data_IF_117923213223
#
_entry.id   IF_117923213223
#
_cell.length_a   1.000
_cell.length_b   1.000
_cell.length_c   1.000
_cell.angle_alpha   90.00
_cell.angle_beta   90.00
_cell.angle_gamma   90.00
#
_symmetry.space_group_name_H-M   'P 1'
#
loop_
_entity.id
_entity.type
_entity.pdbx_description
1 polymer ?
#
# COMPACT_ATOMS: atom_id res chain seq x y z
N UNK A 1 -7.30 9.56 7.03
CA UNK A 1 -7.19 8.90 5.71
C UNK A 1 -7.85 7.60 4.85
N UNK A 2 -8.49 7.38 3.73
CA UNK A 2 -9.41 6.48 3.26
C UNK A 2 -8.63 5.10 2.65
N UNK A 3 -9.61 4.08 2.19
CA UNK A 3 -8.58 2.79 1.38
C UNK A 3 -8.22 3.68 -0.11
N UNK A 4 -9.17 4.42 -0.62
CA UNK A 4 -8.49 4.60 -1.73
C UNK A 4 -7.60 6.41 -1.43
N UNK A 5 -7.41 6.72 -0.61
CA UNK A 5 -6.29 7.88 -0.44
C UNK A 5 -5.02 7.20 0.12
N UNK A 6 -4.96 5.82 0.79
CA UNK A 6 -4.24 4.97 1.35
C UNK A 6 -2.95 4.65 -0.19
N UNK A 7 -4.35 4.30 -0.86
CA UNK A 7 -3.72 3.35 -2.69
C UNK A 7 -3.21 4.78 -3.67
N UNK A 8 -3.79 6.34 -3.51
CA UNK A 8 -3.17 6.98 -4.30
C UNK A 8 -1.62 7.15 -3.67
N UNK A 9 -1.63 7.23 -2.36
CA UNK A 9 -0.58 7.86 -1.01
C UNK A 9 0.66 6.49 -1.76
N UNK A 10 0.47 5.36 -1.27
CA UNK A 10 1.33 4.30 -1.91
C UNK A 10 2.01 4.29 -3.63
N UNK A 11 0.68 4.75 -4.45
CA UNK A 11 1.64 5.14 -5.94
C UNK A 11 1.98 6.40 -6.18
N UNK A 12 1.72 7.10 -5.72
CA UNK A 12 2.51 8.57 -5.23
C UNK A 12 4.03 8.71 -5.09
N UNK A 13 3.94 7.92 -3.81
CA UNK A 13 5.09 7.55 -2.92
C UNK A 13 6.38 6.56 -4.11
N UNK A 14 5.26 5.41 -3.95
CA UNK A 14 6.29 4.65 -5.09
C UNK A 14 7.18 5.42 -6.40
N UNK A 15 5.89 6.10 -7.48
CA UNK A 15 6.53 6.52 -8.67
C UNK A 15 7.49 7.60 -8.16
N UNK A 16 7.56 8.52 -7.20
CA UNK A 16 8.32 9.56 -6.87
C UNK A 16 9.66 8.55 -6.66
N UNK A 17 9.46 7.82 -5.26
CA UNK A 17 10.94 7.35 -4.98
C UNK A 17 11.84 6.21 -5.95
N UNK A 18 11.36 5.42 -7.30
CA UNK A 18 11.37 4.16 -7.80
C UNK A 18 11.51 4.51 -9.37
N UNK A 19 10.87 5.40 -9.77
CA UNK A 19 10.34 6.38 -11.14
C UNK A 19 9.16 5.22 -11.72
N UNK A 20 9.26 5.65 -12.98
CA UNK A 20 8.22 4.01 -13.60
C UNK A 20 6.58 5.21 -13.46
N UNK A 21 5.84 4.38 -14.80
CA UNK A 21 4.50 4.70 -14.38
C UNK A 21 3.77 3.99 -13.36
N UNK A 22 2.65 5.12 -12.97
CA UNK A 22 1.45 4.94 -11.58
C UNK A 22 0.82 3.80 -12.23
N UNK A 23 0.48 2.94 -13.54
CA UNK A 23 -0.13 2.29 -13.98
C UNK A 23 0.56 1.21 -13.54
N UNK A 24 1.75 0.75 -13.34
CA UNK A 24 2.87 -0.90 -13.95
C UNK A 24 2.59 -0.50 -11.91
N UNK A 25 2.88 0.37 -11.40
CA UNK A 25 2.96 0.24 -9.76
C UNK A 25 1.79 -0.32 -9.40
N UNK A 26 0.47 -0.04 -9.91
CA UNK A 26 -1.05 -0.01 -9.35
C UNK A 26 -1.12 -1.81 -9.74
N UNK A 27 -0.83 -2.15 -10.80
CA UNK A 27 -0.70 -3.61 -11.40
C UNK A 27 -0.24 -4.64 -10.14
N UNK A 28 1.34 -4.00 -9.86
CA UNK A 28 2.49 -4.79 -9.10
C UNK A 28 1.82 -4.59 -7.38
N UNK A 29 1.21 -3.67 -6.53
CA UNK A 29 0.61 -3.21 -5.29
C UNK A 29 -0.84 -4.35 -5.29
N UNK A 30 -1.75 -4.36 -6.46
CA UNK A 30 -2.73 -5.21 -6.39
C UNK A 30 -3.49 -4.02 -5.20
N UNK A 31 -4.97 -4.81 -5.52
CA UNK A 31 -5.62 -4.13 -4.49
C UNK A 31 -5.53 -4.13 -3.33
N UNK A 32 -6.00 -3.04 -2.41
CA UNK A 32 -5.98 -2.78 -0.77
C UNK A 32 -6.62 -3.70 -0.28
N UNK A 33 -6.90 -4.35 0.61
CA UNK A 33 -7.58 -5.12 1.49
C UNK A 33 -8.23 -4.63 2.99
N UNK A 34 -9.29 -4.12 3.26
CA UNK A 34 -9.63 -3.31 4.53
C UNK A 34 -10.34 -4.60 5.51
N UNK A 35 -10.22 -4.36 6.47
CA UNK A 35 -10.19 -5.31 7.91
C UNK A 35 -10.97 -4.48 8.61
N UNK A 36 -11.87 -5.53 9.29
CA UNK A 36 -12.65 -4.52 10.58
C UNK A 36 -11.64 -3.63 12.04
N UNK A 37 -11.25 -2.86 12.45
CA UNK A 37 -10.39 -2.57 13.55
C UNK A 37 -10.97 -3.79 14.56
N UNK A 38 -12.35 -3.90 14.77
CA UNK A 38 -12.73 -4.93 15.74
C UNK A 38 -11.87 -6.11 15.76
N UNK A 39 -11.51 -6.60 14.38
CA UNK A 39 -10.54 -8.22 14.42
C UNK A 39 -9.07 -7.19 14.01
N UNK A 40 -8.71 -6.26 13.57
CA UNK A 40 -7.55 -6.07 13.43
C UNK A 40 -7.17 -4.72 13.90
N UNK A 41 -6.66 -4.79 15.55
CA UNK A 41 -6.82 -3.46 16.09
C UNK A 41 -5.51 -2.46 15.84
N UNK A 42 -4.51 -3.63 15.52
CA UNK A 42 -3.31 -2.87 15.05
C UNK A 42 -3.02 -2.29 13.91
N UNK A 43 -3.39 -3.30 12.80
CA UNK A 43 -3.37 -2.44 11.41
C UNK A 43 -4.71 -3.52 10.86
N UNK A 44 -5.40 -2.12 10.35
CA UNK A 44 -6.93 -2.71 9.73
C UNK A 44 -6.39 -2.51 7.65
N UNK A 45 -5.55 -2.50 7.26
CA UNK A 45 -5.42 -2.84 5.97
C UNK A 45 -4.32 -3.81 5.62
N UNK A 46 -4.35 -4.51 4.36
CA UNK A 46 -3.10 -5.24 3.68
C UNK A 46 -3.15 -5.08 2.45
N UNK A 47 -1.70 -5.34 1.84
CA UNK A 47 -1.76 -5.77 0.45
C UNK A 47 -1.07 -6.96 -0.06
N UNK A 48 -1.63 -7.60 -1.19
CA UNK A 48 -0.26 -8.83 -1.56
C UNK A 48 -0.13 -8.59 -2.95
N UNK A 49 1.09 -8.18 -2.98
CA UNK A 49 2.10 -7.76 -4.20
C UNK A 49 2.05 -8.86 -4.74
N UNK A 50 2.09 -8.98 -6.31
CA UNK A 50 2.41 -9.58 -7.45
C UNK A 50 3.18 -8.88 -8.51
N UNK A 51 4.14 -7.96 -8.42
CA UNK A 51 4.80 -7.72 -9.00
C UNK A 51 6.23 -8.30 -9.62
N UNK A 52 7.16 -7.91 -9.85
CA UNK A 52 8.66 -8.52 -9.78
C UNK A 52 9.79 -8.30 -8.29
N UNK A 53 10.56 -9.05 -8.57
CA UNK A 53 10.83 -9.08 -6.81
C UNK A 53 11.63 -8.04 -6.90
N UNK A 54 11.80 -6.98 -7.76
CA UNK A 54 12.30 -5.51 -7.43
C UNK A 54 11.13 -4.62 -7.17
N UNK A 55 9.98 -5.10 -7.64
CA UNK A 55 9.02 -4.61 -7.21
C UNK A 55 8.67 -4.77 -5.93
N UNK A 56 7.79 -6.18 -5.39
CA UNK A 56 7.57 -6.36 -4.19
C UNK A 56 8.33 -6.13 -2.96
N UNK A 57 9.24 -5.74 -3.12
CA UNK A 57 10.81 -5.37 -2.12
C UNK A 57 10.05 -3.54 -2.05
N UNK A 58 10.15 -2.91 -2.97
CA UNK A 58 9.89 -1.54 -2.75
C UNK A 58 8.42 -1.31 -2.22
N UNK A 59 7.61 -2.45 -2.76
CA UNK A 59 5.87 -2.07 -2.05
C UNK A 59 6.20 -2.41 -0.58
N UNK A 60 6.65 -3.50 -0.19
CA UNK A 60 6.87 -4.05 1.06
C UNK A 60 7.38 -2.96 1.91
N UNK A 61 8.79 -2.46 1.77
CA UNK A 61 9.19 -1.55 2.83
C UNK A 61 8.39 -0.30 2.44
N UNK A 62 7.95 0.25 1.52
CA UNK A 62 6.91 1.59 1.76
C UNK A 62 6.14 1.22 2.55
N UNK A 63 5.34 0.33 2.45
CA UNK A 63 4.24 -0.63 3.28
C UNK A 63 4.44 -0.42 4.63
N UNK A 64 5.67 -1.24 5.04
CA UNK A 64 6.22 -0.97 6.62
C UNK A 64 5.96 0.54 7.13
N UNK A 65 7.06 1.73 6.31
CA UNK A 65 6.77 2.69 6.67
C UNK A 65 5.27 3.27 6.83
N UNK A 66 4.52 3.40 6.21
CA UNK A 66 3.07 3.50 5.88
C UNK A 66 3.12 3.09 6.87
N UNK A 67 2.85 2.42 7.25
CA UNK A 67 1.84 0.95 8.62
C UNK A 67 2.25 2.30 9.85
N UNK A 68 3.21 2.33 9.79
CA UNK A 68 4.32 3.28 11.11
C UNK A 68 2.85 4.88 11.26
N UNK A 69 3.25 5.11 10.48
CA UNK A 69 2.60 6.65 9.77
C UNK A 69 0.74 6.38 10.10
N UNK A 70 0.40 5.52 9.82
CA UNK A 70 -1.35 4.88 9.21
C UNK A 70 -1.63 3.87 9.20
N UNK A 71 -1.47 3.12 10.61
CA UNK A 71 -2.09 1.66 10.59
C UNK A 71 -3.05 1.36 10.33
N UNK A 72 -4.52 2.79 10.84
CA UNK A 72 -6.04 2.46 10.59
C UNK A 72 -6.50 3.34 9.68
N UNK A 73 -7.25 2.98 8.82
CA UNK A 73 -7.74 3.44 7.54
C UNK A 73 -9.65 3.50 7.63
N UNK A 74 -9.73 3.97 7.12
CA UNK A 74 -11.42 4.56 6.99
C UNK A 74 -11.67 3.78 5.38
N UNK A 75 -12.68 3.28 5.23
CA UNK A 75 -12.98 2.65 4.41
C UNK A 75 -13.53 3.40 3.09
#
# INVERSE_FOLDING_TARGET
MTVTQLQALLITRLVRAHGGEARIWRQALGPIRHYDVATHPHCNWMVAPSGSARQNSAIEELCDSVRAEHPIVMR
#
